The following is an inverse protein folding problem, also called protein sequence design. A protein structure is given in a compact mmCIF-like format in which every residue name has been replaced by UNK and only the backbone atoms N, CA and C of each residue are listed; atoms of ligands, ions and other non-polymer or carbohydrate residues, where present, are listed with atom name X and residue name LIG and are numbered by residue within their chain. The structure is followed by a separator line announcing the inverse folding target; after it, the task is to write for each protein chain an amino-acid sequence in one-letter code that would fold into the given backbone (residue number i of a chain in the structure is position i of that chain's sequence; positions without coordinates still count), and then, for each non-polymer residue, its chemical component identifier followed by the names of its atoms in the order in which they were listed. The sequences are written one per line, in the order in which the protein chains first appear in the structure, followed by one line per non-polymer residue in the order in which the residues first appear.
data_IF_391056133553
#
_entry.id   IF_391056133553
#
_cell.length_a   1.000
_cell.length_b   1.000
_cell.length_c   1.000
_cell.angle_alpha   90.00
_cell.angle_beta   90.00
_cell.angle_gamma   90.00
#
_symmetry.space_group_name_H-M   'P 1'
#
loop_
_entity.id
_entity.type
_entity.pdbx_description
1 polymer ?
#
# COMPACT_ATOMS: atom_id res chain seq x y z
N UNK A 1 -7.44 10.51 9.24
CA UNK A 1 -8.00 10.88 7.99
C UNK A 1 -8.14 10.52 6.77
N UNK A 2 -8.67 10.25 5.65
CA UNK A 2 -8.51 9.80 4.45
C UNK A 2 -9.25 11.00 3.64
N UNK A 3 -8.32 11.05 2.89
CA UNK A 3 -8.91 12.37 1.79
C UNK A 3 -8.84 11.88 0.08
N UNK A 4 -10.04 11.60 -0.55
CA UNK A 4 -9.72 11.37 -2.34
C UNK A 4 -9.20 12.53 -2.78
N UNK A 5 -8.20 11.85 -4.00
CA UNK A 5 -7.80 12.96 -4.60
C UNK A 5 -7.59 12.78 -6.15
N UNK A 6 -7.72 13.89 -6.38
CA UNK A 6 -8.27 13.63 -8.41
C UNK A 6 -7.06 12.97 -9.10
N UNK A 7 -7.21 12.29 -10.14
CA UNK A 7 -5.85 11.89 -10.93
C UNK A 7 -4.60 12.70 -11.26
N UNK A 8 -5.15 14.11 -11.60
CA UNK A 8 -4.04 14.67 -11.73
C UNK A 8 -3.06 15.25 -10.73
N UNK A 9 -3.89 15.42 -9.22
CA UNK A 9 -2.88 15.80 -7.92
C UNK A 9 -1.94 14.56 -7.86
N UNK A 10 -2.49 13.30 -8.31
CA UNK A 10 -2.36 12.07 -8.28
C UNK A 10 -0.59 12.28 -8.93
N UNK A 11 -0.72 12.80 -10.18
CA UNK A 11 0.14 12.64 -11.30
C UNK A 11 1.18 14.02 -11.10
N UNK A 12 0.75 15.05 -10.31
CA UNK A 12 1.72 15.72 -9.81
C UNK A 12 2.29 15.45 -8.99
N UNK A 13 1.92 14.94 -7.61
CA UNK A 13 2.82 14.46 -5.94
C UNK A 13 3.73 12.88 -6.60
N UNK A 14 2.96 12.35 -7.01
CA UNK A 14 3.48 10.67 -7.41
C UNK A 14 5.06 11.24 -8.35
N UNK A 15 6.52 10.36 -8.11
CA UNK A 15 7.41 10.31 -9.29
C UNK A 15 7.29 9.07 -9.70
N UNK A 16 7.29 8.01 -8.48
CA UNK A 16 7.37 6.75 -9.00
C UNK A 16 6.04 6.11 -9.09
N UNK A 17 5.26 5.62 -10.05
CA UNK A 17 4.08 5.71 -11.00
C UNK A 17 4.64 4.83 -12.35
N UNK A 18 3.79 3.44 -12.55
CA UNK A 18 3.20 3.21 -13.47
C UNK A 18 1.82 2.42 -13.96
N UNK A 19 1.56 2.44 -15.01
CA UNK A 19 0.35 2.08 -15.65
C UNK A 19 0.13 0.21 -15.62
N UNK A 20 1.04 -0.69 -15.25
CA UNK A 20 0.91 -1.67 -14.93
C UNK A 20 2.79 -2.30 -14.62
N UNK A 21 2.57 -3.55 -14.09
CA UNK A 21 4.03 -3.83 -13.13
C UNK A 21 4.86 -4.01 -13.98
N UNK A 22 4.56 -4.45 -15.35
CA UNK A 22 5.90 -4.82 -15.96
C UNK A 22 6.65 -3.49 -16.79
N UNK A 23 6.24 -2.52 -16.29
CA UNK A 23 6.34 -1.13 -16.81
C UNK A 23 7.31 -0.67 -15.52
N UNK A 24 6.71 -1.08 -14.54
CA UNK A 24 7.47 -0.49 -13.30
C UNK A 24 8.77 -1.48 -13.51
N UNK A 25 8.84 -2.13 -13.41
CA UNK A 25 10.23 -3.51 -14.09
C UNK A 25 10.96 -2.96 -14.96
N UNK A 26 10.84 -2.55 -15.87
CA UNK A 26 11.19 -1.82 -17.44
C UNK A 26 11.92 -0.76 -16.93
N UNK A 27 11.35 0.61 -16.06
CA UNK A 27 11.63 2.40 -15.44
C UNK A 27 12.43 2.36 -14.16
N UNK A 28 12.63 1.48 -13.06
CA UNK A 28 12.59 1.92 -11.93
C UNK A 28 13.83 0.42 -11.23
N UNK A 29 14.01 0.63 -10.33
CA UNK A 29 14.91 -0.21 -9.51
C UNK A 29 14.06 -1.06 -9.07
N UNK A 30 14.48 -2.09 -8.46
CA UNK A 30 13.20 -2.73 -7.66
C UNK A 30 13.98 -3.80 -6.51
N UNK A 31 13.24 -3.80 -5.51
CA UNK A 31 13.83 -4.92 -4.39
C UNK A 31 12.47 -5.89 -4.53
N UNK A 32 12.73 -6.93 -4.53
CA UNK A 32 11.38 -7.95 -4.39
C UNK A 32 11.55 -8.38 -2.69
N UNK A 33 11.08 -7.64 -1.85
CA UNK A 33 10.09 -7.69 -0.59
C UNK A 33 9.53 -9.68 -0.74
N UNK A 34 9.92 -10.27 0.26
CA UNK A 34 9.64 -11.53 0.12
C UNK A 34 10.14 -12.20 1.55
N UNK A 35 9.38 -11.78 2.63
CA UNK A 35 9.91 -12.29 4.19
C UNK A 35 9.36 -13.80 3.90
N UNK A 36 9.66 -14.20 5.15
CA UNK A 36 9.52 -15.76 5.56
C UNK A 36 8.68 -16.21 6.77
N UNK A 37 8.05 -17.13 6.63
CA UNK A 37 7.52 -17.34 8.10
C UNK A 37 5.74 -17.40 8.15
N UNK A 38 5.13 -17.50 9.24
CA UNK A 38 3.70 -17.59 9.65
C UNK A 38 3.31 -15.91 8.90
N UNK A 39 2.18 -16.14 8.58
CA UNK A 39 1.15 -15.32 8.22
C UNK A 39 1.14 -13.51 8.91
N UNK A 40 1.12 -14.29 10.15
CA UNK A 40 0.90 -12.98 11.36
C UNK A 40 2.62 -12.17 11.58
N UNK A 41 3.64 -12.83 11.50
CA UNK A 41 4.79 -12.63 11.53
C UNK A 41 5.03 -11.92 10.34
N UNK A 42 5.00 -12.36 8.99
CA UNK A 42 5.08 -11.56 8.06
C UNK A 42 4.14 -10.25 7.97
N UNK A 43 3.36 -10.32 8.20
CA UNK A 43 2.24 -8.70 8.19
C UNK A 43 2.66 -8.16 9.39
N UNK A 44 3.53 -8.62 10.49
CA UNK A 44 3.65 -7.46 11.18
C UNK A 44 5.06 -6.93 10.55
N UNK A 45 5.90 -7.67 9.98
CA UNK A 45 7.10 -7.07 9.43
C UNK A 45 6.86 -6.00 8.34
N UNK A 46 6.06 -6.21 7.61
CA UNK A 46 5.38 -5.30 6.56
C UNK A 46 4.66 -4.31 7.25
N UNK A 47 4.16 -4.53 8.37
CA UNK A 47 3.72 -2.94 8.79
C UNK A 47 4.34 -2.49 9.62
N UNK A 48 5.45 -2.59 10.27
CA UNK A 48 7.10 -2.29 11.10
C UNK A 48 7.23 -1.40 9.86
N UNK A 49 7.51 -2.07 8.76
CA UNK A 49 8.11 -1.25 7.44
C UNK A 49 7.69 -0.07 6.84
N UNK A 50 6.24 -0.51 6.71
CA UNK A 50 5.48 0.93 6.04
C UNK A 50 5.00 1.95 7.09
N UNK A 51 4.82 1.24 8.40
CA UNK A 51 5.07 2.70 9.92
C UNK A 51 6.26 3.61 9.60
N UNK A 52 7.11 2.87 9.52
CA UNK A 52 9.34 3.60 9.43
C UNK A 52 9.30 4.46 8.26
N UNK A 53 8.46 4.03 7.20
CA UNK A 53 8.60 5.15 5.87
C UNK A 53 7.55 6.20 6.38
N UNK A 54 5.99 5.76 6.66
CA UNK A 54 5.24 7.01 7.05
C UNK A 54 5.29 8.11 8.23
N UNK A 55 6.40 7.00 9.08
CA UNK A 55 6.40 8.08 9.89
C UNK A 55 7.64 9.33 9.64
N UNK A 56 7.99 9.19 8.57
CA UNK A 56 8.50 10.11 8.32
C UNK A 56 8.01 11.02 6.94
N UNK A 57 7.54 10.53 6.49
CA UNK A 57 6.41 10.89 5.53
C UNK A 57 5.43 11.53 5.77
N UNK A 58 4.63 11.43 6.87
CA UNK A 58 3.52 11.77 7.25
C UNK A 58 2.76 11.83 6.37
N UNK A 59 2.52 11.16 5.11
CA UNK A 59 1.35 10.82 4.36
C UNK A 59 2.38 9.80 3.03
N UNK A 60 0.61 9.13 2.65
CA UNK A 60 0.97 8.06 1.81
C UNK A 60 -0.11 8.30 0.39
N UNK A 61 -0.04 8.28 -0.09
CA UNK A 61 -1.23 8.27 -1.25
C UNK A 61 -1.53 6.39 -1.57
N UNK A 62 -2.23 5.78 -1.81
CA UNK A 62 -2.91 4.27 -2.09
C UNK A 62 -3.71 4.48 -3.25
N UNK A 63 -4.02 3.46 -3.77
CA UNK A 63 -4.97 3.34 -4.90
C UNK A 63 -5.79 1.99 -4.82
N UNK A 64 -7.25 2.42 -4.32
CA UNK A 64 -7.96 1.51 -4.13
C UNK A 64 -9.19 1.52 -5.28
N UNK A 65 -9.25 0.58 -5.69
CA UNK A 65 -10.42 0.63 -6.97
C UNK A 65 -12.03 -0.47 -6.64
N UNK A 66 -12.30 0.89 -5.55
CA UNK A 66 -13.72 0.49 -4.79
C UNK A 66 -14.75 0.05 -6.04
N UNK A 67 -14.75 0.09 -6.71
CA UNK A 67 -15.75 0.12 -8.01
C UNK A 67 -15.58 -1.37 -8.34
N UNK A 68 -14.94 -2.20 -8.10
CA UNK A 68 -14.53 -4.03 -8.53
C UNK A 68 -15.18 -4.06 -7.08
N UNK A 69 -15.46 -3.61 -6.10
CA UNK A 69 -16.04 -4.49 -4.80
C UNK A 69 -17.73 -4.16 -5.16
N UNK A 70 -18.34 -5.80 -5.19
CA UNK A 70 -19.29 -5.92 -4.54
C UNK A 70 -19.94 -6.39 -3.10
N UNK A 71 -21.12 -6.33 -3.05
CA UNK A 71 -21.30 -6.32 -1.35
C UNK A 71 -20.92 -7.58 -0.69
N UNK A 72 -20.80 -8.81 -1.56
CA UNK A 72 -19.87 -10.33 -1.41
C UNK A 72 -18.85 -10.14 -1.40
N UNK A 73 -18.05 -9.56 -2.09
CA UNK A 73 -16.55 -8.88 -1.92
C UNK A 73 -16.49 -8.22 -0.46
N UNK A 74 -17.00 -7.34 -0.44
CA UNK A 74 -17.09 -6.75 0.84
C UNK A 74 -17.36 -7.20 2.22
N UNK A 75 -18.82 -8.42 2.62
CA UNK A 75 -19.00 -9.44 3.19
C UNK A 75 -17.17 -10.27 3.26
N UNK A 76 -17.07 -10.57 2.31
CA UNK A 76 -15.97 -11.52 2.15
C UNK A 76 -14.60 -11.06 2.67
N UNK A 77 -14.27 -9.85 2.44
CA UNK A 77 -13.24 -9.29 3.07
C UNK A 77 -13.46 -9.06 4.61
N UNK A 78 -14.51 -8.47 5.25
CA UNK A 78 -14.64 -8.45 6.55
C UNK A 78 -15.14 -9.96 7.40
N UNK A 79 -15.02 -10.72 6.49
CA UNK A 79 -14.92 -11.84 7.08
C UNK A 79 -13.35 -12.01 7.44
N UNK A 80 -12.62 -11.87 6.59
CA UNK A 80 -11.23 -11.72 6.48
C UNK A 80 -10.23 -11.06 7.04
N UNK A 81 -11.01 -9.66 7.70
CA UNK A 81 -10.09 -8.90 8.60
C UNK A 81 -10.58 -9.08 10.27
N UNK A 82 -9.78 -7.99 10.91
CA UNK A 82 -10.59 -7.85 12.33
C UNK A 82 -11.85 -6.91 12.73
N UNK A 83 -12.57 -6.98 13.48
CA UNK A 83 -13.81 -6.28 13.98
C UNK A 83 -13.40 -5.08 13.97
N UNK A 84 -12.23 -4.57 14.04
CA UNK A 84 -11.96 -2.99 14.78
C UNK A 84 -11.28 -3.05 13.30
N UNK A 85 -11.08 -3.22 12.40
CA UNK A 85 -10.71 -3.01 11.17
C UNK A 85 -12.05 -2.24 10.11
N UNK A 86 -13.14 -2.68 10.54
CA UNK A 86 -14.47 -2.62 9.87
C UNK A 86 -14.24 -0.81 9.53
N UNK A 87 -14.52 -0.11 10.53
CA UNK A 87 -15.14 1.01 10.54
C UNK A 87 -13.63 1.44 9.42
N UNK A 88 -12.30 1.37 9.35
CA UNK A 88 -11.61 2.36 8.01
C UNK A 88 -11.93 1.44 7.17
N UNK A 89 -12.09 0.62 6.88
CA UNK A 89 -12.64 -0.26 5.58
C UNK A 89 -13.91 0.49 4.94
N UNK A 90 -14.66 0.69 5.87
CA UNK A 90 -16.62 1.26 5.41
C UNK A 90 -15.80 3.14 4.85
N UNK A 91 -14.71 3.60 5.91
CA UNK A 91 -14.35 4.93 5.43
C UNK A 91 -13.77 5.06 4.44
N UNK A 92 -12.81 4.05 4.09
CA UNK A 92 -12.35 4.32 2.53
C UNK A 92 -13.24 3.81 1.40
N UNK A 93 -14.31 3.06 1.51
CA UNK A 93 -14.88 2.81 0.66
C UNK A 93 -16.27 4.02 0.16
N UNK A 94 -16.56 4.62 1.26
CA UNK A 94 -17.50 5.82 1.72
C UNK A 94 -16.96 6.93 1.60
N UNK A 95 -15.54 7.43 0.96
CA UNK A 95 -14.85 8.52 0.99
C UNK A 95 -14.92 8.63 -0.59
N UNK A 96 -15.24 9.78 -0.86
CA UNK A 96 -15.43 10.58 -2.61
C UNK A 96 -16.38 9.79 -3.14
N UNK A 97 -16.45 9.90 -4.50
CA UNK A 97 -17.49 9.18 -5.72
C UNK A 97 -16.79 7.53 -5.92
N UNK A 98 -17.55 7.05 -6.64
CA UNK A 98 -17.14 5.46 -7.27
C UNK A 98 -16.13 5.75 -8.00
N UNK A 99 -15.72 6.73 -9.07
CA UNK A 99 -14.46 6.82 -9.68
C UNK A 99 -13.75 7.43 -9.23
N UNK A 100 -13.51 7.62 -8.19
CA UNK A 100 -11.91 7.99 -7.38
C UNK A 100 -11.24 6.73 -7.42
N UNK A 101 -9.79 6.69 -7.76
CA UNK A 101 -9.35 6.17 -7.12
C UNK A 101 -7.92 6.17 -6.21
N UNK A 102 -7.68 7.23 -5.97
CA UNK A 102 -6.41 7.59 -4.85
C UNK A 102 -7.07 8.07 -3.87
N UNK A 103 -6.39 8.00 -2.96
CA UNK A 103 -6.50 8.33 -1.37
C UNK A 103 -5.45 8.47 -1.06
N UNK A 104 -5.34 9.76 0.03
CA UNK A 104 -4.29 10.28 1.07
C UNK A 104 -4.54 9.46 1.92
N UNK A 105 -3.99 9.06 2.73
CA UNK A 105 -3.80 8.40 4.40
C UNK A 105 -2.85 9.60 4.84
N UNK A 106 -3.19 9.81 5.87
CA UNK A 106 -2.79 10.70 6.95
C UNK A 106 -2.50 10.48 8.29
N UNK A 107 -2.81 9.14 8.90
CA UNK A 107 -2.97 8.86 9.78
C UNK A 107 -2.63 6.81 9.34
N UNK A 108 -1.50 6.48 10.25
CA UNK A 108 -0.87 4.93 10.25
C UNK A 108 -1.85 3.93 10.59
N UNK A 109 -3.09 4.46 11.19
CA UNK A 109 -4.26 3.42 11.72
C UNK A 109 -4.48 2.48 10.76
N UNK A 110 -4.66 3.41 9.54
CA UNK A 110 -5.22 2.19 8.17
C UNK A 110 -3.93 1.10 7.52
N UNK A 111 -2.53 1.18 8.28
CA UNK A 111 -1.77 0.35 7.98
C UNK A 111 -1.59 -1.50 8.13
N UNK A 112 -2.33 -1.28 8.81
CA UNK A 112 -2.55 -2.51 9.78
C UNK A 112 -3.85 -3.36 8.45
N UNK A 113 -4.80 -2.46 7.93
CA UNK A 113 -5.63 -3.02 7.52
C UNK A 113 -5.64 -3.23 5.60
N UNK A 114 -4.93 -1.94 5.59
CA UNK A 114 -3.51 -2.15 3.97
C UNK A 114 -3.30 -3.13 3.50
N UNK A 115 -2.29 -3.34 4.67
CA UNK A 115 -1.21 -4.58 4.68
C UNK A 115 -2.10 -6.02 5.05
N UNK A 116 -3.22 -6.17 5.38
CA UNK A 116 -4.01 -7.37 5.69
C UNK A 116 -4.60 -7.55 3.94
N UNK A 117 -4.88 -6.65 3.51
CA UNK A 117 -5.62 -6.72 2.21
C UNK A 117 -4.92 -6.80 0.95
N UNK A 118 -3.55 -6.75 1.29
CA UNK A 118 -2.65 -7.74 0.24
C UNK A 118 -2.05 -8.78 0.95
N UNK A 119 -1.71 -8.97 1.59
CA UNK A 119 -0.98 -10.43 2.87
C UNK A 119 -2.11 -11.80 2.33
N UNK A 120 -3.06 -11.27 2.55
CA UNK A 120 -4.80 -11.90 2.75
C UNK A 120 -4.92 -12.73 0.97
N UNK A 121 -4.39 -11.47 0.55
CA UNK A 121 -4.71 -11.49 -1.23
C UNK A 121 -6.25 -11.27 -1.07
N UNK A 122 -7.14 -10.06 -0.50
CA UNK A 122 -8.33 -10.17 -0.45
C UNK A 122 -8.97 -9.09 -1.13
N UNK A 123 -7.51 -7.81 -1.23
CA UNK A 123 -8.19 -6.71 -2.41
C UNK A 123 -6.63 -6.19 -2.35
N UNK A 124 -5.65 -5.88 -3.80
CA UNK A 124 -4.82 -5.44 -4.01
C UNK A 124 -4.59 -4.13 -4.11
N UNK A 125 -3.69 -3.26 -3.13
CA UNK A 125 -3.43 -1.62 -3.27
C UNK A 125 -2.16 -1.61 -3.52
N UNK A 126 -1.65 -0.88 -3.89
CA UNK A 126 -0.31 0.32 -3.93
C UNK A 126 0.11 1.40 -3.14
N UNK A 127 1.16 1.05 -2.67
CA UNK A 127 1.60 2.35 -1.57
C UNK A 127 2.36 3.45 -2.32
N UNK A 128 1.71 4.29 -2.15
CA UNK A 128 3.11 5.50 -3.21
C UNK A 128 3.40 6.61 -1.64
N UNK A 129 4.74 6.24 -1.63
CA UNK A 129 5.38 6.87 -0.61
C UNK A 129 6.07 8.36 -0.88
N UNK A 130 5.27 9.21 -1.76
CA UNK A 130 5.45 9.89 -2.64
C UNK A 130 6.75 10.87 -2.24
N UNK A 131 6.96 11.24 -1.01
CA UNK A 131 8.04 12.00 -0.56
C UNK A 131 9.38 11.44 -0.15
N UNK A 132 9.43 9.74 0.08
CA UNK A 132 10.50 9.29 -0.26
C UNK A 132 10.75 8.67 -0.79
N UNK A 133 9.75 8.99 -2.44
CA UNK A 133 9.67 8.23 -4.27
C UNK A 133 10.40 6.69 -3.93
N UNK A 134 9.22 6.42 -3.21
CA UNK A 134 9.20 5.05 -3.45
C UNK A 134 8.04 4.23 -3.25
N UNK A 135 7.49 3.52 -4.18
CA UNK A 135 6.60 2.61 -5.00
C UNK A 135 6.30 1.62 -4.19
N UNK A 136 5.61 0.67 -3.43
CA UNK A 136 5.36 -0.62 -3.02
C UNK A 136 4.62 -1.37 -3.57
N UNK A 137 4.36 -2.36 -4.10
CA UNK A 137 2.94 -2.97 -5.30
C UNK A 137 2.91 -3.75 -4.21
N UNK A 138 1.30 -3.79 -3.80
CA UNK A 138 0.54 -5.30 -3.36
C UNK A 138 0.19 -6.14 -4.57
N UNK A 139 0.63 -7.45 -3.98
CA UNK A 139 1.12 -8.62 -5.28
C UNK A 139 0.90 -10.20 -4.46
N UNK A 140 0.54 -10.96 -5.04
CA UNK A 140 0.71 -12.48 -4.52
C UNK A 140 1.56 -13.30 -4.07
N UNK A 141 1.24 -14.01 -3.02
CA UNK A 141 2.30 -15.04 -2.21
C UNK A 141 3.23 -14.19 -1.16
N UNK A 142 2.40 -12.82 -1.18
CA UNK A 142 3.01 -11.80 0.18
C UNK A 142 4.76 -11.48 -0.57
N UNK A 143 4.86 -11.21 -1.98
CA UNK A 143 5.78 -11.08 -2.59
C UNK A 143 5.95 -9.35 -3.06
N UNK A 144 5.90 -8.74 -2.43
CA UNK A 144 5.85 -7.40 -2.64
C UNK A 144 7.12 -6.34 -3.63
N UNK A 145 7.15 -6.40 -4.39
CA UNK A 145 8.59 -5.15 -5.03
C UNK A 145 8.01 -3.84 -4.55
N UNK A 146 9.39 -3.58 -4.32
CA UNK A 146 9.65 -2.04 -4.09
C UNK A 146 10.30 -0.89 -5.00
N UNK A 147 10.11 0.00 -5.51
CA UNK A 147 10.30 0.77 -6.79
C UNK A 147 10.37 1.85 -6.00
N UNK A 148 12.18 2.43 -6.39
CA UNK A 148 12.32 3.38 -6.45
C UNK A 148 13.20 4.26 -8.02
N UNK A 149 14.14 4.86 -8.10
CA UNK A 149 15.09 5.33 -9.03
C UNK A 149 16.48 5.63 -8.43
N UNK A 150 16.78 6.19 -7.21
CA UNK A 150 18.42 6.35 -6.75
C UNK A 150 18.47 5.74 -5.36
N UNK A 151 19.28 5.12 -4.74
CA UNK A 151 19.56 4.75 -3.80
C UNK A 151 19.33 5.84 -2.30
N UNK A 152 19.39 6.73 -2.73
CA UNK A 152 19.27 7.77 -1.58
C UNK A 152 17.87 7.47 -1.07
N UNK A 153 16.81 7.35 -1.86
CA UNK A 153 15.36 6.59 -1.98
C UNK A 153 15.32 5.72 -0.36
N UNK A 154 16.12 4.60 -0.52
CA UNK A 154 15.98 3.48 0.10
C UNK A 154 17.12 3.25 1.58
N UNK A 155 17.98 3.96 1.25
CA UNK A 155 18.91 4.61 2.50
C UNK A 155 18.39 4.45 3.87
N UNK A 156 17.65 5.05 3.88
CA UNK A 156 17.32 5.55 5.30
C UNK A 156 16.12 3.80 5.94
N UNK A 157 16.25 2.99 4.92
CA UNK A 157 15.33 1.80 5.20
C UNK A 157 15.89 0.26 5.17
N UNK A 158 17.41 0.13 4.85
CA UNK A 158 18.29 -0.33 4.71
C UNK A 158 18.55 -1.55 5.60
N UNK A 159 18.40 -0.76 6.54
CA UNK A 159 18.22 -1.84 7.83
C UNK A 159 17.03 -2.74 7.87
N UNK A 160 15.99 -2.13 7.88
CA UNK A 160 14.43 -2.66 8.36
C UNK A 160 14.25 -3.68 7.14
N UNK A 161 14.45 -3.21 5.69
CA UNK A 161 14.75 -3.60 4.47
C UNK A 161 15.47 -5.18 4.58
N UNK A 162 16.35 -5.51 5.32
CA UNK A 162 16.94 -6.80 5.04
C UNK A 162 16.54 -7.68 5.95
N UNK A 163 15.17 -6.95 6.57
CA UNK A 163 14.57 -8.38 7.74
C UNK A 163 12.98 -8.78 6.52
N UNK A 164 12.99 -8.24 5.41
CA UNK A 164 11.93 -8.47 4.92
C UNK A 164 12.24 -9.37 3.20
N UNK A 165 13.55 -9.49 2.94
CA UNK A 165 14.11 -10.57 2.18
C UNK A 165 13.95 -11.86 2.25
#
# INVERSE_FOLDING_TARGET
MIEDILNKEFDLKVNIKFNNILEGYDKYKVIELYPKGKLEDIEELYINFLKEIFNKDKALIIDFYKKNLSRESIKFIKENIEEEEYSLLDEIINTGSDDIIYFEIKNEKYLSLLTKLNTRELFFTTFYFYKSNITIWGNYNMKFPLFYEIEDNIKPYLDIIKNLL
#
